data_IF_780895932659
#
_entry.id   IF_780895932659
#
_cell.length_a   1.000
_cell.length_b   1.000
_cell.length_c   1.000
_cell.angle_alpha   90.00
_cell.angle_beta   90.00
_cell.angle_gamma   90.00
#
_symmetry.space_group_name_H-M   'P 1'
#
loop_
_entity.id
_entity.type
_entity.pdbx_description
1 polymer ?
#
# COMPACT_ATOMS: atom_id res chain seq x y z
N UNK A 1 22.31 35.01 28.02
CA UNK A 1 21.40 33.90 27.54
C UNK A 1 22.12 32.80 26.88
N UNK A 2 22.62 31.89 27.00
CA UNK A 2 23.30 30.97 26.08
C UNK A 2 23.23 30.75 24.97
N UNK A 3 23.83 30.71 24.03
CA UNK A 3 23.53 31.09 22.72
C UNK A 3 22.39 30.16 21.94
N UNK A 4 22.53 28.56 22.56
CA UNK A 4 21.44 27.26 22.59
C UNK A 4 20.18 28.03 22.62
N UNK A 5 20.32 28.50 23.78
CA UNK A 5 18.98 28.73 24.27
C UNK A 5 18.26 29.77 23.35
N UNK A 6 18.71 30.87 22.81
CA UNK A 6 18.49 32.19 21.47
C UNK A 6 17.92 31.42 20.71
N UNK A 7 18.77 30.03 19.98
CA UNK A 7 18.70 29.55 18.72
C UNK A 7 17.36 28.64 19.38
N UNK A 8 17.03 27.80 20.01
CA UNK A 8 15.67 27.07 19.97
C UNK A 8 14.44 28.39 20.69
N UNK A 9 14.70 29.57 20.77
CA UNK A 9 13.67 30.71 21.07
C UNK A 9 13.10 31.38 19.92
N UNK A 10 14.50 31.37 19.16
CA UNK A 10 13.93 31.75 17.58
C UNK A 10 12.92 30.32 16.76
N UNK A 11 13.60 29.17 16.87
CA UNK A 11 13.28 28.21 16.19
C UNK A 11 11.56 28.22 16.89
N UNK A 12 11.21 28.20 18.03
CA UNK A 12 10.11 27.98 18.59
C UNK A 12 9.37 29.27 18.17
N UNK A 13 9.47 30.67 18.22
CA UNK A 13 9.43 31.49 17.76
C UNK A 13 8.31 31.03 15.70
N UNK A 14 9.34 31.06 15.30
CA UNK A 14 9.16 30.74 13.71
C UNK A 14 8.43 29.72 13.52
N UNK A 15 8.36 28.65 14.09
CA UNK A 15 7.39 27.51 14.15
C UNK A 15 6.11 27.62 15.11
N UNK A 16 5.69 28.89 16.04
CA UNK A 16 4.47 29.03 16.10
C UNK A 16 4.02 29.98 15.38
N UNK A 17 4.68 30.85 14.77
CA UNK A 17 4.56 32.01 13.51
C UNK A 17 3.93 31.28 12.62
N UNK A 18 4.58 29.88 11.92
CA UNK A 18 3.95 29.38 10.80
C UNK A 18 2.98 28.79 11.16
N UNK A 19 2.72 27.86 12.46
CA UNK A 19 1.24 27.61 12.63
C UNK A 19 -0.21 28.32 12.52
N UNK A 20 0.38 29.02 13.52
CA UNK A 20 -0.56 30.41 13.33
C UNK A 20 -1.04 31.19 11.96
N UNK A 21 0.19 31.78 11.37
CA UNK A 21 -0.06 31.57 10.12
C UNK A 21 -0.71 31.17 8.98
N UNK A 22 -0.44 30.03 8.94
CA UNK A 22 -0.72 28.78 8.47
C UNK A 22 -2.48 28.23 8.63
N UNK A 23 -2.49 27.94 9.87
CA UNK A 23 -3.87 27.29 10.97
C UNK A 23 -4.49 28.63 10.48
N UNK A 24 -4.80 29.68 10.81
CA UNK A 24 -5.43 30.96 10.59
C UNK A 24 -5.51 31.59 8.96
N UNK A 25 -4.88 31.10 8.50
CA UNK A 25 -5.17 30.75 6.73
C UNK A 25 -6.12 29.93 6.57
N UNK A 26 -6.16 28.61 6.69
CA UNK A 26 -6.90 27.09 6.79
C UNK A 26 -7.79 27.54 7.45
N UNK A 27 -8.29 28.58 8.30
CA UNK A 27 -9.82 28.97 9.17
C UNK A 27 -10.30 29.47 8.52
N UNK A 28 -9.36 30.79 7.93
CA UNK A 28 -10.22 31.59 7.27
C UNK A 28 -10.79 31.29 5.84
N UNK A 29 -9.97 30.12 5.13
CA UNK A 29 -10.60 29.70 4.24
C UNK A 29 -12.14 28.81 4.32
N UNK A 30 -11.69 27.80 5.52
CA UNK A 30 -12.54 26.89 5.75
C UNK A 30 -14.20 27.46 6.33
N UNK A 31 -13.45 28.90 7.04
CA UNK A 31 -15.05 29.87 7.82
C UNK A 31 -16.19 30.50 6.49
N UNK A 32 -15.06 30.84 5.12
CA UNK A 32 -15.47 31.43 4.24
C UNK A 32 -16.27 30.40 3.44
N UNK A 33 -15.83 29.16 2.60
CA UNK A 33 -16.12 28.00 2.46
C UNK A 33 -17.75 27.96 2.68
N UNK A 34 -17.31 27.50 4.09
CA UNK A 34 -19.22 27.26 4.53
C UNK A 34 -19.76 28.45 4.75
N UNK A 35 -19.28 29.66 5.07
CA UNK A 35 -20.22 30.94 4.71
C UNK A 35 -20.76 30.62 3.12
N UNK A 36 -20.02 30.20 2.57
CA UNK A 36 -20.32 30.61 0.96
C UNK A 36 -21.74 29.76 0.98
N UNK A 37 -21.16 28.38 0.92
CA UNK A 37 -22.15 27.20 0.64
C UNK A 37 -23.46 27.44 1.40
N UNK A 38 -23.69 28.20 2.74
CA UNK A 38 -24.98 28.01 2.91
C UNK A 38 -25.79 29.61 2.36
N UNK A 39 -24.87 30.46 0.99
CA UNK A 39 -26.02 31.12 -0.10
C UNK A 39 -26.57 30.19 -1.29
N UNK A 40 -26.07 28.75 -1.04
CA UNK A 40 -26.45 28.33 -2.92
C UNK A 40 -27.37 26.78 -1.95
N UNK A 41 -28.63 26.72 -3.24
CA UNK A 41 -29.43 25.67 -3.08
C UNK A 41 -28.72 24.40 -3.36
N UNK A 42 -28.38 23.50 -2.07
CA UNK A 42 -27.59 22.01 -1.68
C UNK A 42 -25.93 22.76 -1.35
N UNK A 43 -25.97 23.45 -0.75
CA UNK A 43 -24.52 23.72 -0.09
C UNK A 43 -24.50 22.89 1.18
N UNK A 44 -25.18 22.86 1.66
CA UNK A 44 -24.84 21.31 2.96
C UNK A 44 -24.54 20.19 2.36
N UNK A 45 -25.15 19.56 0.80
CA UNK A 45 -24.40 18.37 1.03
C UNK A 45 -22.85 18.67 -0.07
N UNK A 46 -22.71 20.13 -1.01
CA UNK A 46 -21.18 20.02 -0.89
C UNK A 46 -20.19 20.14 0.21
N UNK A 47 -20.68 21.21 1.42
CA UNK A 47 -20.06 20.60 2.49
C UNK A 47 -19.74 18.99 3.23
N UNK A 48 -20.80 18.67 3.04
CA UNK A 48 -21.05 17.23 3.39
C UNK A 48 -19.84 16.38 2.57
N UNK A 49 -20.11 16.37 1.65
CA UNK A 49 -19.34 16.00 0.38
C UNK A 49 -17.43 16.33 0.78
N UNK A 50 -17.14 17.45 0.71
CA UNK A 50 -15.81 17.89 1.21
C UNK A 50 -15.58 17.78 2.16
N UNK A 51 -16.22 17.56 3.24
CA UNK A 51 -15.52 16.80 4.59
C UNK A 51 -15.27 15.43 4.26
N UNK A 52 -16.45 14.63 3.63
CA UNK A 52 -15.76 13.25 3.46
C UNK A 52 -14.75 12.98 3.30
N UNK A 53 -14.55 13.45 1.65
CA UNK A 53 -13.54 13.98 1.18
C UNK A 53 -12.08 13.82 2.17
N UNK A 54 -12.02 15.04 3.02
CA UNK A 54 -10.86 15.28 3.76
C UNK A 54 -11.12 13.92 4.58
N UNK A 55 -11.91 13.26 4.97
CA UNK A 55 -11.78 12.71 5.74
C UNK A 55 -11.25 11.01 5.43
N UNK A 56 -11.30 10.86 4.01
CA UNK A 56 -10.82 9.71 3.45
C UNK A 56 -9.43 9.81 2.76
N UNK A 57 -9.10 11.17 2.64
CA UNK A 57 -7.73 11.44 2.38
C UNK A 57 -7.16 11.48 3.77
N UNK A 58 -7.11 11.78 4.46
CA UNK A 58 -7.17 11.77 5.91
C UNK A 58 -6.85 10.44 6.47
N UNK A 59 -7.85 9.65 6.32
CA UNK A 59 -7.18 8.44 6.88
C UNK A 59 -6.38 8.01 6.05
N UNK A 60 -6.31 7.73 4.69
CA UNK A 60 -5.78 7.24 4.11
C UNK A 60 -3.84 7.57 4.20
N UNK A 61 -3.90 9.33 4.02
CA UNK A 61 -2.22 9.91 4.91
C UNK A 61 -2.43 8.83 6.10
N UNK A 62 -3.09 9.09 7.12
CA UNK A 62 -2.62 8.56 8.59
C UNK A 62 -2.07 7.10 8.26
N UNK A 63 -3.15 6.33 8.02
CA UNK A 63 -2.75 4.87 7.45
C UNK A 63 -1.35 4.59 7.16
N UNK A 64 -0.84 5.42 5.74
CA UNK A 64 0.36 5.40 4.90
C UNK A 64 1.31 5.36 5.72
N UNK A 65 1.43 6.51 6.59
CA UNK A 65 2.42 7.58 7.43
C UNK A 65 2.91 6.46 8.86
N UNK A 66 1.49 6.08 9.67
CA UNK A 66 1.58 5.55 10.06
C UNK A 66 2.75 3.50 9.72
N UNK A 67 1.96 2.90 9.03
CA UNK A 67 2.86 1.69 8.02
C UNK A 67 4.24 1.95 7.99
N UNK A 68 4.49 3.23 6.80
CA UNK A 68 5.94 3.57 6.57
C UNK A 68 7.02 3.71 7.73
N UNK A 69 6.23 4.44 8.85
CA UNK A 69 7.04 5.36 9.91
C UNK A 69 6.99 3.89 10.80
N UNK A 70 6.27 3.02 10.95
CA UNK A 70 6.37 1.96 11.88
C UNK A 70 7.11 0.64 11.29
N UNK A 71 7.19 0.08 10.50
CA UNK A 71 8.37 -0.32 9.86
C UNK A 71 9.34 0.12 9.64
N UNK A 72 9.65 1.67 9.36
CA UNK A 72 11.47 2.07 9.79
C UNK A 72 11.32 2.05 11.02
N UNK A 73 10.75 2.75 12.02
CA UNK A 73 11.10 2.44 13.15
C UNK A 73 11.35 1.12 13.66
N UNK A 74 11.09 -0.16 13.36
CA UNK A 74 11.41 -1.51 13.27
C UNK A 74 12.68 -1.67 13.29
N UNK A 75 12.86 -1.46 11.81
CA UNK A 75 14.22 -1.15 11.50
C UNK A 75 15.42 -0.77 12.70
N UNK A 76 15.18 0.58 12.66
CA UNK A 76 15.71 1.41 13.69
C UNK A 76 16.06 0.46 14.50
N UNK A 77 14.85 0.21 15.58
CA UNK A 77 15.16 -0.71 17.12
C UNK A 77 15.54 -1.88 16.60
N UNK A 78 15.25 -2.32 15.56
CA UNK A 78 17.07 -3.59 15.88
C UNK A 78 17.94 -3.39 16.01
N UNK A 79 18.67 -2.35 15.33
CA UNK A 79 19.80 -1.46 15.22
C UNK A 79 20.20 -0.80 16.47
N UNK A 80 19.65 -0.61 17.18
CA UNK A 80 19.41 -0.24 18.70
C UNK A 80 19.45 -1.13 19.81
N UNK A 81 18.67 -2.35 19.50
CA UNK A 81 19.11 -3.59 20.15
C UNK A 81 19.91 -4.17 20.37
N UNK A 82 21.35 -3.88 19.04
CA UNK A 82 22.80 -4.94 19.07
C UNK A 82 23.61 -3.22 19.47
N UNK A 83 23.54 -2.66 20.42
CA UNK A 83 24.63 -2.20 20.61
C UNK A 83 25.23 -2.53 22.16
N UNK A 84 26.08 -3.10 22.21
CA UNK A 84 27.72 -2.71 21.79
C UNK A 84 27.80 -2.37 24.04
N UNK A 85 28.43 -3.71 23.91
CA UNK A 85 29.37 -3.40 25.42
C UNK A 85 30.62 -2.51 24.63
N UNK A 86 31.00 -1.59 24.73
CA UNK A 86 32.06 -0.88 24.40
C UNK A 86 32.63 -0.54 25.85
N UNK A 87 33.57 -1.84 25.93
CA UNK A 87 34.73 -1.31 26.54
C UNK A 87 35.98 -1.68 25.43
N UNK A 88 36.18 -0.36 24.94
CA UNK A 88 37.90 -0.12 24.29
C UNK A 88 38.16 1.04 25.06
N UNK A 89 39.29 0.39 25.69
CA UNK A 89 40.42 0.85 26.47
C UNK A 89 40.95 2.16 25.06
N UNK A 90 41.64 3.17 25.72
CA UNK A 90 41.69 5.08 25.86
C UNK A 90 41.62 5.47 24.48
N UNK A 91 41.25 4.89 23.67
CA UNK A 91 41.13 6.20 22.33
C UNK A 91 39.90 5.19 21.55
N UNK A 92 38.26 6.35 21.52
CA UNK A 92 37.51 6.08 20.97
C UNK A 92 37.24 7.29 20.12
N UNK A 93 37.31 7.85 19.25
CA UNK A 93 36.62 8.44 17.91
C UNK A 93 36.09 8.17 17.56
N UNK A 94 34.67 8.16 18.10
CA UNK A 94 33.40 7.64 17.53
C UNK A 94 32.51 9.17 17.06
N UNK A 95 31.94 9.52 16.28
CA UNK A 95 31.55 10.44 16.06
C UNK A 95 30.00 9.96 16.02
N UNK A 96 29.51 9.90 17.31
CA UNK A 96 28.07 9.29 17.38
C UNK A 96 27.70 10.47 16.81
N UNK A 97 26.71 10.39 15.37
CA UNK A 97 25.60 10.81 14.82
C UNK A 97 24.17 10.57 16.24
N UNK A 98 24.13 11.66 17.34
CA UNK A 98 22.94 11.83 18.06
C UNK A 98 22.07 10.84 17.63
N UNK A 99 21.57 10.13 18.29
CA UNK A 99 20.60 9.11 18.57
C UNK A 99 19.38 9.62 17.84
N UNK A 100 18.96 10.72 18.00
CA UNK A 100 18.15 11.83 18.25
C UNK A 100 17.70 12.39 16.75
N UNK A 101 18.94 12.57 16.13
CA UNK A 101 19.14 12.64 14.69
C UNK A 101 18.77 11.32 13.57
N UNK A 102 19.15 10.19 14.31
CA UNK A 102 18.52 8.96 13.62
C UNK A 102 17.28 8.78 13.75
N UNK A 103 16.60 9.03 14.98
CA UNK A 103 15.43 9.10 14.93
C UNK A 103 14.34 9.76 14.47
N UNK A 104 15.02 11.10 14.32
CA UNK A 104 14.38 11.93 14.12
C UNK A 104 14.18 11.42 12.18
N UNK A 105 15.55 11.38 11.59
CA UNK A 105 15.45 11.28 10.37
C UNK A 105 14.14 9.77 9.72
N UNK A 106 14.67 8.95 10.80
CA UNK A 106 13.97 7.67 10.63
C UNK A 106 12.27 8.14 10.40
N UNK A 107 11.81 9.26 11.95
CA UNK A 107 10.38 9.46 11.38
C UNK A 107 10.39 10.21 10.19
N UNK A 108 11.00 11.35 10.04
CA UNK A 108 10.86 12.11 8.92
C UNK A 108 10.94 11.45 7.38
N UNK A 109 11.80 10.21 7.06
CA UNK A 109 11.60 9.22 5.84
C UNK A 109 10.21 8.80 6.10
N UNK A 110 9.91 8.51 7.01
CA UNK A 110 8.61 7.68 7.34
C UNK A 110 7.44 8.54 6.90
N UNK A 111 7.30 9.75 7.57
CA UNK A 111 6.14 10.75 7.21
C UNK A 111 6.14 11.38 5.81
N UNK A 112 7.90 11.17 5.26
CA UNK A 112 7.77 11.27 3.41
C UNK A 112 7.52 10.27 2.54
N UNK A 113 7.67 8.70 3.13
CA UNK A 113 7.17 7.96 2.24
C UNK A 113 6.12 7.62 2.47
N UNK A 114 5.39 7.78 3.53
CA UNK A 114 3.92 7.72 3.82
C UNK A 114 3.06 8.99 2.95
N UNK A 115 3.17 10.09 2.61
CA UNK A 115 3.16 11.28 2.25
C UNK A 115 2.95 10.32 0.36
N UNK A 116 4.45 10.47 -0.01
CA UNK A 116 4.69 9.39 -1.29
C UNK A 116 3.61 8.41 -1.98
N UNK A 117 3.37 7.63 -0.87
CA UNK A 117 2.47 6.82 -0.95
C UNK A 117 0.71 7.33 -1.08
N UNK A 118 0.59 8.25 -0.66
CA UNK A 118 -0.41 8.97 -0.61
C UNK A 118 -0.92 10.34 -1.70
N UNK A 119 0.48 9.92 -2.70
CA UNK A 119 0.28 11.05 -4.37
C UNK A 119 -1.25 10.16 -4.99
N UNK A 120 -1.27 11.00 -5.36
CA UNK A 120 -2.96 10.60 -6.52
C UNK A 120 -4.13 9.95 -5.98
N UNK A 121 -4.39 9.72 -4.75
CA UNK A 121 -4.98 9.23 -3.94
C UNK A 121 -6.59 10.41 -3.79
N UNK A 122 -6.49 11.81 -4.75
CA UNK A 122 -7.39 13.05 -4.47
C UNK A 122 -8.64 12.72 -4.63
N UNK A 123 -8.80 12.02 -5.73
CA UNK A 123 -10.06 11.27 -6.03
C UNK A 123 -10.41 10.43 -5.59
N UNK A 124 -10.39 10.04 -4.40
CA UNK A 124 -10.57 8.31 -3.82
C UNK A 124 -12.19 8.41 -3.21
N UNK A 125 -11.99 9.44 -3.07
CA UNK A 125 -13.53 9.99 -1.80
C UNK A 125 -14.90 9.37 -3.01
N UNK A 126 -14.59 10.25 -4.43
CA UNK A 126 -16.00 9.80 -4.99
C UNK A 126 -16.38 8.22 -5.05
N UNK A 127 -15.00 7.30 -4.95
CA UNK A 127 -15.48 5.77 -5.11
C UNK A 127 -15.47 5.07 -3.89
N UNK A 128 -15.20 5.86 -2.55
CA UNK A 128 -15.59 5.60 -0.85
C UNK A 128 -16.96 6.16 -0.89
N UNK A 129 -17.54 7.01 -1.17
CA UNK A 129 -18.33 7.97 -1.02
C UNK A 129 -19.69 6.69 -1.97
N UNK A 130 -19.79 6.53 -3.29
CA UNK A 130 -19.98 5.58 -4.08
C UNK A 130 -20.51 3.85 -2.90
N UNK A 131 -19.03 3.72 -2.55
CA UNK A 131 -19.57 2.23 -2.03
C UNK A 131 -20.08 2.09 -0.91
N UNK A 132 -19.95 3.25 -0.21
CA UNK A 132 -20.75 3.49 1.32
C UNK A 132 -22.20 3.33 1.10
N UNK A 133 -22.83 3.61 -0.40
CA UNK A 133 -24.19 3.97 -0.60
C UNK A 133 -24.40 3.31 -2.05
N UNK A 134 -24.07 1.99 -2.02
CA UNK A 134 -23.67 1.46 -3.74
C UNK A 134 -25.52 1.34 -3.84
N UNK A 135 -25.88 1.71 -4.90
CA UNK A 135 -26.86 1.74 -5.67
C UNK A 135 -27.46 -0.01 -6.02
N UNK A 136 -28.94 -0.05 -5.64
CA UNK A 136 -29.24 -1.60 -5.82
C UNK A 136 -30.28 -1.00 -7.36
N UNK A 137 -29.53 -1.80 -8.49
CA UNK A 137 -30.14 -1.80 -9.71
C UNK A 137 -31.47 -2.66 -9.86
N UNK A 138 -31.59 -3.91 -8.82
CA UNK A 138 -32.34 -5.26 -9.31
C UNK A 138 -31.98 -5.90 -10.13
N UNK A 139 -30.41 -5.70 -10.70
CA UNK A 139 -30.36 -6.63 -12.08
C UNK A 139 -29.00 -7.27 -11.88
N UNK A 140 -28.93 -8.92 -11.42
CA UNK A 140 -28.34 -9.29 -11.11
C UNK A 140 -26.78 -10.01 -12.07
N UNK A 141 -25.74 -10.17 -12.19
CA UNK A 141 -25.37 -10.92 -13.09
C UNK A 141 -25.44 -12.47 -13.44
N UNK A 142 -24.94 -12.80 -14.58
CA UNK A 142 -25.65 -14.56 -15.16
C UNK A 142 -24.41 -15.26 -14.28
N UNK A 143 -23.61 -14.72 -14.10
CA UNK A 143 -22.18 -15.67 -13.69
C UNK A 143 -21.83 -15.85 -12.31
N UNK A 144 -21.63 -14.85 -11.30
CA UNK A 144 -21.92 -14.79 -9.72
C UNK A 144 -22.76 -14.33 -8.97
N UNK A 145 -24.05 -13.88 -9.89
CA UNK A 145 -25.55 -13.69 -9.26
C UNK A 145 -25.13 -12.18 -8.01
N UNK A 146 -24.62 -11.57 -8.26
CA UNK A 146 -24.56 -9.70 -8.25
C UNK A 146 -25.07 -9.22 -8.67
N UNK A 147 -25.59 -7.95 -8.24
CA UNK A 147 -26.18 -6.71 -8.18
C UNK A 147 -25.11 -5.66 -8.90
N UNK A 148 -25.71 -5.52 -10.16
CA UNK A 148 -24.88 -4.38 -11.03
C UNK A 148 -24.23 -3.01 -9.97
N UNK A 149 -25.02 -2.94 -8.86
CA UNK A 149 -24.42 -2.07 -7.92
C UNK A 149 -23.03 -2.41 -6.75
N UNK A 150 -22.94 -4.08 -7.06
CA UNK A 150 -21.58 -3.89 -6.91
C UNK A 150 -20.43 -3.90 -7.70
N UNK A 151 -20.55 -3.84 -8.79
CA UNK A 151 -19.72 -3.80 -9.87
C UNK A 151 -19.64 -2.56 -10.07
N UNK A 152 -20.31 -1.49 -10.18
CA UNK A 152 -20.24 -0.06 -10.21
C UNK A 152 -19.47 1.10 -9.32
N UNK A 153 -20.18 0.30 -7.64
CA UNK A 153 -19.76 0.62 -6.53
C UNK A 153 -18.80 0.18 -6.04
N UNK A 154 -18.78 -0.72 -5.49
CA UNK A 154 -18.29 -1.55 -4.38
C UNK A 154 -16.96 -2.20 -5.07
N UNK A 155 -16.73 -2.82 -6.40
CA UNK A 155 -16.08 -3.32 -6.87
C UNK A 155 -14.46 -1.85 -6.96
N UNK A 156 -14.81 -1.10 -7.55
CA UNK A 156 -13.82 -0.22 -7.56
C UNK A 156 -13.10 -0.03 -6.68
N UNK A 157 -13.85 0.44 -5.66
CA UNK A 157 -13.53 1.10 -4.23
C UNK A 157 -12.10 -0.14 -3.19
N UNK A 158 -12.74 -1.27 -3.89
CA UNK A 158 -12.11 -2.39 -3.41
C UNK A 158 -10.76 -2.62 -4.02
N UNK A 159 -10.74 -2.53 -5.68
CA UNK A 159 -9.68 -2.52 -6.01
C UNK A 159 -8.51 -1.38 -5.73
N UNK A 160 -9.44 -0.37 -5.33
CA UNK A 160 -7.94 0.53 -5.38
C UNK A 160 -7.36 0.32 -3.98
N UNK A 161 -8.45 -0.11 -2.92
CA UNK A 161 -7.89 -0.57 -1.41
C UNK A 161 -6.28 -1.54 -2.00
N UNK A 162 -7.06 -2.44 -2.30
CA UNK A 162 -6.30 -3.54 -2.87
C UNK A 162 -4.61 -2.85 -3.33
N UNK A 163 -4.90 -2.15 -4.67
CA UNK A 163 -3.96 -1.99 -5.56
C UNK A 163 -3.09 -1.03 -4.32
N UNK A 164 -3.48 0.01 -3.15
CA UNK A 164 -2.82 0.57 -2.67
C UNK A 164 -2.24 -0.19 -1.14
N UNK A 165 -2.79 -0.99 -1.06
CA UNK A 165 -1.96 -2.49 0.09
C UNK A 165 -1.08 -2.82 -1.05
N UNK A 166 -1.01 -3.51 -2.07
CA UNK A 166 0.27 -4.31 -3.06
C UNK A 166 0.99 -3.01 -3.13
N UNK A 167 0.86 -1.76 -3.48
CA UNK A 167 2.17 -0.85 -3.59
C UNK A 167 2.71 -0.48 -2.58
N UNK A 168 1.98 -0.45 -1.11
CA UNK A 168 2.13 0.08 0.23
C UNK A 168 2.80 -1.13 0.97
N UNK A 169 2.91 -2.14 0.60
CA UNK A 169 3.22 -3.50 1.50
C UNK A 169 4.60 -3.86 0.39
N UNK A 170 4.64 -3.85 -0.84
CA UNK A 170 5.55 -3.82 -2.06
C UNK A 170 6.79 -3.34 -2.14
N UNK A 171 6.32 -1.85 -1.78
CA UNK A 171 7.72 -0.57 -1.42
C UNK A 171 8.01 -0.67 -0.19
N UNK A 172 7.25 -0.96 0.95
CA UNK A 172 8.22 -1.13 2.15
C UNK A 172 9.03 -2.30 2.40
N UNK A 173 8.39 -3.72 1.47
CA UNK A 173 9.12 -4.68 1.44
C UNK A 173 10.39 -4.41 0.98
N UNK A 174 10.84 -3.59 -0.33
CA UNK A 174 11.77 -3.47 -0.95
C UNK A 174 12.56 -2.53 -0.15
N UNK A 175 12.27 -1.43 0.45
CA UNK A 175 13.11 -0.57 1.06
C UNK A 175 13.61 -0.73 2.35
N UNK A 176 12.76 -2.00 3.10
CA UNK A 176 13.14 -2.59 4.30
C UNK A 176 14.27 -3.66 3.55
N UNK A 177 14.26 -4.49 2.79
CA UNK A 177 15.06 -5.42 2.66
C UNK A 177 16.64 -4.12 2.20
N UNK A 178 16.33 -3.49 1.68
CA UNK A 178 17.57 -2.45 0.99
C UNK A 178 18.05 -2.31 2.12
N UNK A 179 17.58 -1.74 2.87
CA UNK A 179 17.73 -1.51 4.30
C UNK A 179 19.13 -2.30 5.05
N UNK A 180 18.23 -3.71 5.12
CA UNK A 180 18.79 -5.13 5.91
C UNK A 180 20.06 -5.50 4.58
N UNK A 181 19.88 -5.61 3.33
CA UNK A 181 21.34 -5.15 2.89
C UNK A 181 22.47 -4.76 2.53
N UNK A 182 21.87 -3.63 2.77
CA UNK A 182 23.24 -2.01 3.29
C UNK A 182 23.75 -2.58 4.66
N UNK A 183 22.98 -2.98 5.70
CA UNK A 183 23.76 -3.05 7.09
C UNK A 183 24.39 -4.68 7.25
N UNK A 184 24.14 -5.46 5.87
CA UNK A 184 24.89 -6.46 5.76
C UNK A 184 23.78 -7.72 6.83
N UNK A 185 22.83 -7.76 7.11
CA UNK A 185 22.00 -8.57 8.12
C UNK A 185 20.89 -9.59 7.13
N UNK A 186 21.01 -8.90 5.88
CA UNK A 186 20.37 -9.53 4.42
C UNK A 186 21.64 -10.08 3.56
N UNK A 187 21.78 -11.47 3.73
CA UNK A 187 22.87 -12.02 2.90
C UNK A 187 22.28 -13.09 1.99
N UNK A 188 23.61 -13.15 1.10
CA UNK A 188 22.73 -14.32 -0.02
C UNK A 188 23.57 -15.07 -0.21
N UNK A 189 23.32 -16.73 0.12
CA UNK A 189 24.34 -18.01 -0.09
C UNK A 189 24.03 -18.70 -1.11
N UNK A 190 24.59 -18.91 -2.26
CA UNK A 190 23.67 -19.70 -3.44
C UNK A 190 22.55 -19.76 -3.62
N UNK A 191 22.17 -18.30 -3.42
CA UNK A 191 20.90 -17.67 -4.09
C UNK A 191 19.95 -18.13 -3.04
N UNK A 192 19.68 -18.56 -1.50
CA UNK A 192 19.08 -18.26 -0.33
C UNK A 192 19.26 -17.45 0.09
N UNK A 193 18.29 -16.53 0.78
CA UNK A 193 18.35 -15.57 1.84
C UNK A 193 18.92 -16.01 2.84
N UNK A 194 19.50 -16.00 3.34
CA UNK A 194 20.46 -15.87 4.93
C UNK A 194 20.31 -14.30 5.66
N UNK A 195 19.63 -14.27 6.68
CA UNK A 195 18.94 -13.35 7.51
C UNK A 195 19.20 -14.00 8.72
N UNK A 196 19.30 -12.78 9.74
CA UNK A 196 19.62 -12.73 11.07
C UNK A 196 17.95 -12.82 11.83
N UNK A 197 18.20 -13.50 13.23
CA UNK A 197 16.19 -13.92 13.42
C UNK A 197 15.88 -12.67 13.18
N UNK A 198 16.09 -11.45 13.76
CA UNK A 198 15.37 -9.96 13.55
C UNK A 198 14.97 -9.82 12.32
N UNK A 199 15.60 -9.67 11.17
CA UNK A 199 15.88 -9.05 10.02
C UNK A 199 14.57 -10.23 9.09
N UNK A 200 15.03 -11.51 9.23
CA UNK A 200 14.18 -12.29 9.01
C UNK A 200 12.90 -12.21 9.21
N UNK A 201 12.74 -12.17 10.97
CA UNK A 201 11.01 -12.75 10.91
C UNK A 201 10.53 -11.04 10.39
N UNK A 202 11.07 -9.84 10.30
CA UNK A 202 10.15 -8.65 9.64
C UNK A 202 10.24 -8.87 8.39
N UNK A 203 11.30 -9.39 7.58
CA UNK A 203 10.78 -9.89 6.15
C UNK A 203 9.66 -10.91 6.14
N UNK A 204 9.76 -11.95 6.83
CA UNK A 204 9.04 -12.99 7.17
C UNK A 204 7.29 -12.78 7.00
N UNK A 205 7.27 -11.92 7.66
CA UNK A 205 5.89 -10.83 7.83
C UNK A 205 5.43 -9.83 6.80
N UNK A 206 6.43 -9.15 6.25
CA UNK A 206 6.26 -8.10 4.96
C UNK A 206 5.69 -9.14 4.14
N UNK A 207 6.50 -9.92 3.71
CA UNK A 207 6.47 -10.90 2.41
C UNK A 207 5.29 -11.92 3.10
N UNK A 208 4.63 -12.06 4.00
CA UNK A 208 3.20 -12.89 4.58
C UNK A 208 2.55 -11.74 3.92
N UNK A 209 2.16 -10.72 4.44
CA UNK A 209 1.39 -9.62 4.20
C UNK A 209 1.43 -9.31 2.52
N UNK A 210 2.61 -9.30 1.55
CA UNK A 210 2.77 -9.37 0.30
C UNK A 210 1.41 -10.79 -0.13
N UNK A 211 1.68 -11.48 0.34
CA UNK A 211 1.05 -12.54 -0.06
C UNK A 211 -0.21 -12.57 0.45
N UNK A 212 -0.83 -12.01 1.62
CA UNK A 212 -1.84 -12.05 1.71
C UNK A 212 -2.90 -10.43 0.64
N UNK A 213 -2.14 -9.78 0.40
CA UNK A 213 -2.54 -8.68 -0.70
C UNK A 213 -2.82 -9.12 -2.41
N UNK A 214 -2.04 -10.41 -2.23
CA UNK A 214 -2.13 -10.84 -3.46
C UNK A 214 -3.24 -12.05 -3.60
N UNK A 215 -3.49 -12.33 -2.40
CA UNK A 215 -4.91 -13.32 -2.41
C UNK A 215 -6.09 -12.89 -2.32
N UNK A 216 -5.82 -11.50 -1.67
CA UNK A 216 -6.74 -10.57 -1.84
C UNK A 216 -7.60 -10.34 -3.40
N UNK A 217 -6.16 -10.33 -4.53
CA UNK A 217 -6.19 -9.82 -5.90
C UNK A 217 -7.13 -11.19 -6.22
N UNK A 218 -6.55 -12.30 -6.26
CA UNK A 218 -6.94 -13.86 -6.86
C UNK A 218 -7.99 -13.81 -6.25
N UNK A 219 -8.72 -13.60 -5.08
CA UNK A 219 -10.30 -13.53 -4.62
C UNK A 219 -11.25 -12.57 -5.52
N UNK A 220 -10.84 -11.03 -5.98
CA UNK A 220 -11.65 -10.25 -6.54
C UNK A 220 -11.40 -10.35 -8.43
N UNK A 221 -10.32 -11.36 -8.64
CA UNK A 221 -10.48 -11.58 -10.00
C UNK A 221 -11.27 -12.08 -10.71
N UNK A 222 -12.52 -13.08 -10.21
CA UNK A 222 -13.55 -13.55 -10.87
C UNK A 222 -14.97 -11.77 -11.06
N UNK A 223 -14.57 -11.52 -10.15
CA UNK A 223 -15.45 -10.18 -9.99
C UNK A 223 -14.91 -9.24 -10.83
N UNK A 224 -13.75 -8.86 -11.08
CA UNK A 224 -12.81 -7.91 -12.35
C UNK A 224 -13.19 -8.63 -13.49
N UNK A 225 -13.01 -10.12 -14.15
CA UNK A 225 -13.46 -10.76 -15.01
C UNK A 225 -14.92 -10.21 -15.72
N UNK A 226 -15.82 -10.33 -14.58
CA UNK A 226 -17.24 -10.19 -14.66
C UNK A 226 -17.21 -8.49 -15.03
N UNK A 227 -16.66 -7.94 -14.53
CA UNK A 227 -16.75 -6.54 -14.80
C UNK A 227 -16.36 -5.90 -16.44
N UNK A 228 -15.95 -7.25 -16.62
CA UNK A 228 -15.21 -6.87 -17.90
C UNK A 228 -14.06 -6.15 -18.36
N UNK A 229 -13.28 -5.96 -16.78
CA UNK A 229 -11.86 -5.14 -16.76
C UNK A 229 -10.86 -5.67 -16.97
N UNK A 230 -10.74 -6.98 -17.55
CA UNK A 230 -9.86 -8.32 -18.33
C UNK A 230 -10.55 -7.80 -19.68
N UNK A 231 -11.04 -6.86 -19.84
CA UNK A 231 -11.24 -7.19 -21.57
C UNK A 231 -12.62 -8.38 -21.83
N UNK A 232 -12.79 -8.59 -23.77
CA UNK A 232 -13.94 -9.29 -23.66
C UNK A 232 -13.33 -10.46 -23.70
N UNK A 233 -13.61 -11.29 -22.68
CA UNK A 233 -13.25 -12.66 -22.90
C UNK A 233 -14.43 -13.64 -23.39
N UNK A 234 -13.80 -15.45 -23.95
CA UNK A 234 -14.84 -15.73 -24.69
C UNK A 234 -15.45 -16.64 -23.35
N UNK A 235 -16.32 -17.36 -23.86
CA UNK A 235 -16.99 -18.13 -22.51
C UNK A 235 -15.87 -19.13 -21.62
N UNK A 236 -15.52 -20.00 -23.02
CA UNK A 236 -14.19 -21.11 -22.77
C UNK A 236 -13.04 -20.32 -22.08
N UNK A 237 -12.67 -18.91 -22.01
CA UNK A 237 -11.66 -18.50 -21.42
C UNK A 237 -12.44 -18.22 -19.71
N UNK A 238 -13.44 -17.40 -19.60
CA UNK A 238 -14.31 -17.37 -18.45
C UNK A 238 -14.29 -18.71 -17.32
N UNK A 239 -14.88 -20.13 -18.40
CA UNK A 239 -15.01 -21.47 -17.81
C UNK A 239 -13.48 -21.41 -16.99
N UNK A 240 -12.72 -21.27 -18.06
CA UNK A 240 -11.38 -21.40 -17.46
C UNK A 240 -10.45 -20.48 -16.74
N UNK A 241 -10.82 -19.13 -15.86
CA UNK A 241 -10.02 -18.72 -15.01
C UNK A 241 -10.83 -18.20 -13.53
N UNK A 242 -12.10 -18.53 -13.93
CA UNK A 242 -13.44 -18.70 -12.38
C UNK A 242 -12.71 -19.50 -11.83
N UNK A 243 -12.39 -20.88 -12.03
CA UNK A 243 -11.43 -21.64 -11.18
C UNK A 243 -10.31 -21.83 -10.39
N UNK A 244 -9.60 -20.90 -11.58
CA UNK A 244 -8.14 -20.59 -11.29
C UNK A 244 -7.90 -19.48 -10.24
N UNK A 245 -8.85 -18.64 -10.21
CA UNK A 245 -8.47 -17.87 -8.81
C UNK A 245 -8.50 -18.37 -7.45
N UNK A 246 -9.38 -19.66 -6.99
CA UNK A 246 -9.22 -19.93 -5.82
C UNK A 246 -7.96 -20.91 -5.78
N UNK A 247 -7.27 -21.08 -6.57
CA UNK A 247 -5.89 -22.03 -6.67
C UNK A 247 -4.84 -20.98 -6.34
N UNK A 248 -4.70 -19.89 -7.45
CA UNK A 248 -4.09 -18.65 -6.90
C UNK A 248 -4.16 -18.34 -5.58
N UNK A 249 -5.35 -18.22 -4.91
CA UNK A 249 -5.88 -17.84 -3.65
C UNK A 249 -4.76 -19.00 -2.88
N UNK A 250 -4.89 -20.06 -3.02
CA UNK A 250 -4.71 -21.22 -2.00
C UNK A 250 -3.05 -20.84 -2.49
N UNK A 251 -2.49 -20.96 -3.23
CA UNK A 251 -0.97 -20.97 -3.06
C UNK A 251 -0.37 -19.52 -2.46
N UNK A 252 -1.37 -18.18 -2.72
CA UNK A 252 -1.03 -17.19 -1.76
C UNK A 252 -0.84 -17.43 -0.24
N UNK A 253 -1.77 -18.45 -0.11
CA UNK A 253 -2.39 -18.17 1.78
C UNK A 253 -0.94 -19.54 1.23
N UNK A 254 -0.66 -20.33 1.50
CA UNK A 254 0.26 -21.18 1.12
C UNK A 254 2.31 -20.57 1.49
N UNK A 255 1.80 -19.32 0.21
CA UNK A 255 3.14 -18.33 0.50
C UNK A 255 3.45 -17.53 1.46
N UNK A 256 1.51 -17.23 2.13
CA UNK A 256 2.00 -16.83 3.39
C UNK A 256 2.05 -17.48 4.37
N UNK A 257 2.04 -18.40 4.52
CA UNK A 257 2.23 -19.54 5.77
C UNK A 257 4.23 -19.69 5.90
N UNK A 258 4.36 -19.82 4.39
CA UNK A 258 5.79 -20.24 4.26
C UNK A 258 6.50 -18.84 5.16
N UNK A 259 6.00 -18.09 4.01
CA UNK A 259 6.82 -16.68 4.88
C UNK A 259 6.89 -16.34 6.87
N UNK A 260 5.58 -16.58 7.06
CA UNK A 260 6.08 -16.51 8.16
C UNK A 260 6.95 -17.59 8.86
N UNK A 261 6.54 -19.19 8.44
CA UNK A 261 6.97 -20.33 8.87
C UNK A 261 8.55 -19.88 8.70
N UNK A 262 9.46 -18.99 7.47
CA UNK A 262 10.79 -18.35 7.73
C UNK A 262 11.02 -17.50 8.53
N UNK A 263 9.94 -16.53 8.80
CA UNK A 263 10.50 -15.62 10.10
C UNK A 263 10.30 -15.86 11.29
N UNK A 264 10.18 -17.37 11.91
CA UNK A 264 10.12 -18.01 12.95
C UNK A 264 11.60 -19.26 12.38
N UNK A 265 11.98 -19.92 11.76
CA UNK A 265 12.42 -20.98 11.40
C UNK A 265 13.55 -20.52 10.41
N UNK A 266 14.73 -21.02 10.23
CA UNK A 266 15.54 -21.17 8.90
C UNK A 266 15.32 -22.20 7.89
N UNK A 267 13.96 -21.91 7.31
CA UNK A 267 13.56 -22.52 6.14
C UNK A 267 13.88 -22.36 4.83
N UNK A 268 14.63 -21.27 4.29
CA UNK A 268 14.75 -20.41 3.05
C UNK A 268 13.99 -21.32 2.37
N UNK A 269 14.51 -22.35 1.75
CA UNK A 269 13.61 -23.25 0.65
C UNK A 269 12.35 -23.19 0.49
N UNK A 270 11.71 -22.79 1.67
CA UNK A 270 10.16 -22.83 1.85
C UNK A 270 9.79 -22.15 1.37
N UNK A 271 10.20 -20.92 1.75
CA UNK A 271 9.80 -19.37 1.19
C UNK A 271 9.65 -19.34 -0.15
N UNK A 272 10.82 -19.99 -0.93
CA UNK A 272 11.45 -19.26 -2.37
C UNK A 272 10.73 -20.29 -2.88
N UNK A 273 10.48 -21.61 -2.74
CA UNK A 273 9.24 -22.78 -3.16
C UNK A 273 7.97 -22.14 -3.30
N UNK A 274 7.61 -21.75 -2.64
CA UNK A 274 6.06 -21.27 -1.97
C UNK A 274 5.55 -19.93 -3.37
N UNK A 275 7.02 -19.12 -2.57
CA UNK A 275 6.94 -17.86 -3.73
C UNK A 275 7.08 -18.14 -5.19
N UNK A 276 7.75 -18.77 -5.39
CA UNK A 276 8.23 -19.08 -7.14
C UNK A 276 6.89 -20.23 -7.31
N UNK A 277 5.99 -20.99 -6.85
CA UNK A 277 5.12 -21.63 -7.05
C UNK A 277 3.52 -20.88 -7.50
N UNK A 278 3.77 -20.02 -6.43
CA UNK A 278 2.55 -18.38 -6.80
C UNK A 278 2.89 -17.90 -8.20
N UNK A 279 4.13 -16.94 -8.01
CA UNK A 279 4.59 -16.13 -9.38
C UNK A 279 4.03 -17.41 -10.40
N UNK A 280 4.47 -18.71 -10.35
CA UNK A 280 3.95 -19.57 -11.48
C UNK A 280 2.24 -19.69 -11.80
N UNK A 281 1.33 -19.48 -10.76
CA UNK A 281 0.40 -20.01 -10.76
C UNK A 281 -0.19 -18.25 -11.26
N UNK A 282 0.27 -17.58 -10.63
CA UNK A 282 -0.43 -16.37 -11.62
C UNK A 282 -0.01 -16.65 -12.83
N UNK A 283 1.11 -16.45 -13.04
CA UNK A 283 1.23 -16.52 -14.74
C UNK A 283 0.50 -17.43 -15.70
N UNK A 284 0.45 -18.42 -15.37
CA UNK A 284 -0.31 -19.76 -15.77
C UNK A 284 -1.88 -19.23 -15.63
N UNK A 285 -2.32 -18.62 -14.24
CA UNK A 285 -3.91 -18.55 -14.25
C UNK A 285 -3.82 -16.71 -14.75
N UNK A 286 -3.47 -16.07 -15.04
CA UNK A 286 -4.03 -14.69 -15.45
C UNK A 286 -3.24 -14.29 -16.62
N UNK A 287 -2.57 -14.61 -17.23
CA UNK A 287 -1.30 -14.06 -18.48
C UNK A 287 -1.68 -15.18 -19.28
N UNK A 288 -1.73 -16.91 -19.66
CA UNK A 288 -1.82 -17.42 -20.41
C UNK A 288 -3.15 -17.90 -21.03
N UNK A 289 -4.11 -17.77 -20.30
CA UNK A 289 -5.45 -17.86 -20.79
C UNK A 289 -6.38 -16.32 -21.36
N UNK A 290 -6.23 -16.64 -22.45
CA UNK A 290 -5.70 -15.70 -23.59
C UNK A 290 -6.49 -14.56 -23.66
N UNK A 291 -6.26 -13.46 -23.82
CA UNK A 291 -6.45 -12.01 -24.35
C UNK A 291 -7.36 -12.14 -25.03
N UNK A 292 -7.95 -10.57 -24.61
CA UNK A 292 -9.16 -10.10 -25.21
C UNK A 292 -9.14 -9.89 -26.80
N UNK A 293 -10.86 -10.72 -26.74
CA UNK A 293 -10.59 -10.44 -28.82
C UNK A 293 -10.46 -8.67 -29.26
N UNK A 294 -9.63 -8.77 -30.03
CA UNK A 294 -9.84 -7.24 -31.07
C UNK A 294 -11.13 -7.09 -31.10
N UNK A 295 -11.50 -5.48 -31.16
CA UNK A 295 -12.95 -4.72 -30.93
C UNK A 295 -13.64 -5.31 -32.41
N UNK A 296 -15.19 -5.49 -32.32
CA UNK A 296 -15.73 -5.46 -33.44
C UNK A 296 -15.69 -4.27 -34.56
N UNK A 297 -14.91 -4.53 -35.94
CA UNK A 297 -14.38 -3.70 -36.74
C UNK A 297 -13.11 -3.77 -37.13
N UNK A 298 -12.27 -4.73 -37.33
CA UNK A 298 -10.89 -4.75 -37.35
C UNK A 298 -11.34 -5.48 -38.89
N UNK A 299 -12.19 -6.47 -39.24
CA UNK A 299 -12.03 -6.84 -39.97
C UNK A 299 -12.98 -6.07 -41.58
N UNK A 300 -13.08 -4.86 -41.38
CA UNK A 300 -13.79 -4.30 -42.57
C UNK A 300 -12.76 -3.40 -43.16
N UNK A 301 -11.66 -3.60 -42.58
CA UNK A 301 -10.31 -2.12 -43.42
C UNK A 301 -9.64 -3.11 -44.62
N UNK A 302 -9.59 -4.03 -44.95
CA UNK A 302 -9.12 -4.96 -45.77
C UNK A 302 -9.68 -5.36 -46.65
N UNK A 303 -10.22 -5.04 -47.93
CA UNK A 303 -11.09 -5.78 -49.64
C UNK A 303 -10.45 -4.72 -50.31
N UNK A 304 -8.55 -4.71 -50.88
CA UNK A 304 -8.57 -4.48 -52.36
C UNK A 304 -9.84 -4.55 -53.12
N UNK A 305 -10.08 -3.36 -53.94
CA UNK A 305 -10.76 -4.04 -55.74
C UNK A 305 -10.41 -5.25 -56.13
#
# INVERSE_FOLDING_TARGET
>A
MKPAARRWALVLGVGLLVVVLGGGRWLALETAERAWATTIPGGSAYVAERDFARLVSGLLLLTAVTWATANLLFVYRSIGSMQLSRRLGDLEIVEAVPQQFLLAGTIGCGLVGGFLLTLGTGDWWMYAALSSRAPLFGVADPVLNRDLGFYVARLPWTERLRAFAVLAVSATTAVVALLYVGIGWLRFRRWLPYANAHARAHLGLLLGLLAITLVWGALLDPAETVAGLHGTLTQRALDLRLPAAPIVAAFGVAAAGASLVWGLRERPLLVVSAWGALCAAELIGFTVIPGPLPPPGSHEALAPL
#
